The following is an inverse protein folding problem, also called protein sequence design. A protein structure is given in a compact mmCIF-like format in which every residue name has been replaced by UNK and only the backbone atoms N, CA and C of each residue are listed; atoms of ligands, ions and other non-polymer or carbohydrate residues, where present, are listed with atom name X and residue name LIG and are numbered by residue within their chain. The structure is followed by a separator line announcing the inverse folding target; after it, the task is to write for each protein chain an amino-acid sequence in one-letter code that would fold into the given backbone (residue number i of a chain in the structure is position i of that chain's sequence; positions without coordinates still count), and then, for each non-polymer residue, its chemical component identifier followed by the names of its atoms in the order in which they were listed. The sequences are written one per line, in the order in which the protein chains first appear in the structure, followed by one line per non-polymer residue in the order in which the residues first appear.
data_IF_732173182118
#
_entry.id   IF_732173182118
#
_cell.length_a   1.000
_cell.length_b   1.000
_cell.length_c   1.000
_cell.angle_alpha   90.00
_cell.angle_beta   90.00
_cell.angle_gamma   90.00
#
_symmetry.space_group_name_H-M   'P 1'
#
loop_
_entity.id
_entity.type
_entity.pdbx_description
1 polymer ?
#
# COMPACT_ATOMS: atom_id res chain seq x y z
N UNK A 1 -46.01 9.52 13.77
CA UNK A 1 -45.25 9.07 12.79
C UNK A 1 -43.48 8.91 14.27
N UNK A 2 -43.62 7.31 14.02
CA UNK A 2 -42.31 7.25 14.99
C UNK A 2 -41.05 7.50 14.24
N UNK A 3 -40.12 8.38 14.34
CA UNK A 3 -38.82 8.69 13.79
C UNK A 3 -38.41 7.67 14.10
N UNK A 4 -38.06 6.79 13.78
CA UNK A 4 -36.55 5.41 14.29
C UNK A 4 -35.66 6.27 14.30
N UNK A 5 -34.69 6.19 15.48
CA UNK A 5 -33.30 6.79 16.30
C UNK A 5 -32.26 5.55 14.90
N UNK A 6 -31.71 6.17 14.19
CA UNK A 6 -30.33 5.22 13.46
C UNK A 6 -29.74 4.88 14.54
N UNK A 7 -29.04 3.61 14.19
CA UNK A 7 -28.60 2.22 15.07
C UNK A 7 -26.84 3.19 15.12
N UNK A 8 -26.60 2.61 16.64
CA UNK A 8 -24.97 3.70 16.16
C UNK A 8 -23.92 3.08 15.70
N UNK A 9 -24.36 1.49 15.23
CA UNK A 9 -23.50 0.82 14.23
C UNK A 9 -23.45 1.06 13.10
N UNK A 10 -25.08 1.60 12.58
CA UNK A 10 -24.94 2.47 11.26
C UNK A 10 -24.45 3.66 10.71
N UNK A 11 -24.78 4.86 12.02
CA UNK A 11 -24.04 5.62 11.96
C UNK A 11 -22.18 5.70 12.30
N UNK A 12 -21.63 4.71 12.46
CA UNK A 12 -20.13 3.94 12.86
C UNK A 12 -19.83 3.98 11.12
N UNK A 13 -20.50 3.13 10.68
CA UNK A 13 -20.22 2.69 9.33
C UNK A 13 -20.15 3.44 8.39
N UNK A 14 -20.97 4.65 8.24
CA UNK A 14 -21.50 5.61 7.41
C UNK A 14 -20.27 6.58 7.54
N UNK A 15 -19.51 6.75 8.54
CA UNK A 15 -18.26 7.52 8.81
C UNK A 15 -17.37 7.17 8.56
N UNK A 16 -16.96 5.84 8.69
CA UNK A 16 -16.05 5.25 8.14
C UNK A 16 -15.98 5.34 6.36
N UNK A 17 -17.24 4.48 5.98
CA UNK A 17 -17.07 4.89 4.49
C UNK A 17 -17.15 6.41 3.33
N UNK A 18 -17.88 7.73 4.73
CA UNK A 18 -17.15 8.73 4.21
C UNK A 18 -15.85 9.34 4.30
N UNK A 19 -14.92 8.62 4.95
CA UNK A 19 -13.83 8.70 4.99
C UNK A 19 -12.88 7.96 4.28
N UNK A 20 -13.28 6.52 3.54
CA UNK A 20 -12.35 6.27 2.45
C UNK A 20 -12.63 6.24 1.16
N UNK A 21 -14.43 7.15 0.94
CA UNK A 21 -14.62 7.26 -0.29
C UNK A 21 -15.12 9.22 -0.03
N UNK A 22 -14.06 10.01 -0.21
CA UNK A 22 -14.49 11.19 0.36
C UNK A 22 -16.03 12.13 -0.52
N UNK A 23 -16.58 12.61 -0.60
CA UNK A 23 -17.28 13.15 -1.55
C UNK A 23 -16.61 14.22 -2.00
N UNK A 24 -15.69 15.16 -1.70
CA UNK A 24 -15.03 15.71 -2.06
C UNK A 24 -13.38 15.83 -1.93
N UNK A 25 -12.45 15.71 -2.85
CA UNK A 25 -11.40 15.33 -2.94
C UNK A 25 -10.58 17.12 -2.73
N UNK A 26 -9.73 17.17 -1.35
CA UNK A 26 -9.32 18.29 -0.66
C UNK A 26 -8.38 18.06 -0.13
N UNK A 27 -7.68 18.91 0.28
CA UNK A 27 -6.65 19.01 0.99
C UNK A 27 -6.91 18.57 2.81
N UNK A 28 -8.06 18.55 2.93
CA UNK A 28 -8.24 18.79 4.72
C UNK A 28 -8.24 17.41 5.13
N UNK A 29 -7.40 17.14 5.49
CA UNK A 29 -6.77 15.64 6.25
C UNK A 29 -6.94 15.35 7.98
N UNK A 30 -8.22 14.81 7.76
CA UNK A 30 -8.32 14.49 9.16
C UNK A 30 -8.44 13.27 9.95
N UNK A 31 -7.38 12.61 9.13
CA UNK A 31 -6.61 11.24 10.42
C UNK A 31 -5.39 11.82 10.83
N UNK A 32 -4.06 10.77 11.89
CA UNK A 32 -3.02 11.13 12.15
C UNK A 32 -2.05 11.34 11.45
N UNK A 33 -1.65 12.40 11.28
CA UNK A 33 -0.03 12.88 10.76
C UNK A 33 0.95 11.66 10.33
N UNK A 34 0.55 10.57 11.52
CA UNK A 34 2.25 9.61 11.28
C UNK A 34 1.37 8.73 10.26
N UNK A 35 0.31 8.28 9.93
CA UNK A 35 0.19 7.63 8.68
C UNK A 35 0.43 8.43 7.58
N UNK A 36 0.58 9.91 7.02
CA UNK A 36 1.00 10.36 5.94
C UNK A 36 2.62 10.02 6.01
N UNK A 37 3.17 10.12 7.13
CA UNK A 37 4.45 9.79 7.03
C UNK A 37 4.84 7.95 7.03
N UNK A 38 3.89 7.34 7.38
CA UNK A 38 3.75 5.92 7.36
C UNK A 38 3.67 5.69 5.45
N UNK A 39 2.81 6.23 4.91
CA UNK A 39 2.79 6.90 3.82
C UNK A 39 3.87 7.09 2.65
N UNK A 40 4.48 8.22 3.22
CA UNK A 40 5.67 8.38 2.56
C UNK A 40 6.90 7.98 2.48
N UNK A 41 7.44 7.52 3.53
CA UNK A 41 8.12 6.26 4.07
C UNK A 41 7.93 5.13 2.59
N UNK A 42 6.59 4.60 3.04
CA UNK A 42 6.26 3.38 1.95
C UNK A 42 6.87 3.45 0.16
N UNK A 43 6.26 5.11 -0.02
CA UNK A 43 6.38 5.57 -1.11
C UNK A 43 7.79 5.30 -1.66
N UNK A 44 8.66 6.15 -0.15
CA UNK A 44 10.05 6.12 -0.63
C UNK A 44 10.65 4.05 -0.88
N UNK A 45 10.33 3.51 -0.15
CA UNK A 45 10.75 2.05 -0.10
C UNK A 45 10.33 1.45 -1.75
N UNK A 46 9.42 1.68 -1.64
CA UNK A 46 8.58 1.19 -3.20
C UNK A 46 9.09 1.43 -4.26
N UNK A 47 9.11 3.08 -4.24
CA UNK A 47 9.98 3.63 -5.29
C UNK A 47 11.64 2.64 -5.87
N UNK A 48 12.43 2.97 -4.65
CA UNK A 48 13.73 2.38 -4.73
C UNK A 48 14.00 0.97 -5.28
N UNK A 49 13.03 -0.05 -4.47
CA UNK A 49 12.91 -1.40 -4.94
C UNK A 49 12.69 -1.30 -6.40
N UNK A 50 11.53 -0.41 -7.56
CA UNK A 50 11.12 -0.50 -8.42
C UNK A 50 12.50 0.22 -9.41
N UNK A 51 12.76 0.90 -8.80
CA UNK A 51 14.14 1.70 -9.63
C UNK A 51 15.50 0.52 -9.47
N UNK A 52 15.70 -0.71 -8.68
CA UNK A 52 16.59 -1.57 -8.58
C UNK A 52 16.13 -2.35 -9.61
N UNK A 53 15.29 -2.86 -9.42
CA UNK A 53 14.39 -3.92 -10.31
C UNK A 53 14.74 -3.55 -11.92
N UNK A 54 14.49 -1.83 -12.43
CA UNK A 54 14.65 -1.65 -13.47
C UNK A 54 15.99 -1.46 -13.83
N UNK A 55 16.79 -1.30 -13.29
CA UNK A 55 18.27 -1.33 -13.61
C UNK A 55 19.23 -2.10 -13.43
N UNK A 56 18.30 -3.41 -12.79
CA UNK A 56 19.05 -4.90 -12.28
C UNK A 56 18.90 -5.55 -11.86
N UNK A 57 17.37 -5.64 -12.83
CA UNK A 57 16.52 -7.23 -12.90
C UNK A 57 16.60 -7.96 -12.69
N UNK A 58 17.59 -8.62 -13.13
CA UNK A 58 18.37 -10.10 -13.44
C UNK A 58 18.87 -10.56 -11.76
N UNK A 59 19.89 -9.61 -11.03
CA UNK A 59 20.48 -9.76 -10.05
C UNK A 59 19.50 -9.82 -8.90
N UNK A 60 18.27 -8.61 -8.77
CA UNK A 60 17.34 -8.71 -8.00
C UNK A 60 16.44 -9.93 -7.82
N UNK A 61 16.32 -10.40 -9.59
CA UNK A 61 15.15 -11.68 -9.18
C UNK A 61 16.21 -12.58 -8.36
N UNK A 62 17.66 -13.10 -8.39
CA UNK A 62 18.10 -14.07 -8.15
C UNK A 62 18.43 -13.38 -6.71
N UNK A 63 19.10 -12.54 -5.85
CA UNK A 63 19.52 -12.19 -4.88
C UNK A 63 18.50 -11.94 -3.92
N UNK A 64 17.34 -10.96 -4.00
CA UNK A 64 16.04 -10.85 -3.14
C UNK A 64 14.67 -11.37 -3.08
N UNK A 65 14.38 -12.00 -4.52
CA UNK A 65 13.33 -12.94 -4.37
C UNK A 65 13.66 -14.43 -4.50
N UNK A 66 14.69 -14.92 -4.90
CA UNK A 66 15.19 -16.00 -4.87
C UNK A 66 14.83 -16.89 -6.06
N UNK A 67 15.06 -16.53 -6.77
CA UNK A 67 14.41 -17.14 -8.54
C UNK A 67 15.58 -17.66 -9.24
N UNK A 68 16.34 -18.96 -9.36
CA UNK A 68 17.19 -19.35 -10.06
C UNK A 68 17.19 -19.34 -11.50
N UNK A 69 17.44 -18.02 -11.81
CA UNK A 69 17.14 -17.78 -13.20
C UNK A 69 18.63 -18.36 -14.27
N UNK A 70 19.73 -19.12 -13.01
CA UNK A 70 20.50 -19.75 -14.24
C UNK A 70 19.90 -21.59 -14.23
N UNK A 71 19.00 -22.21 -13.61
CA UNK A 71 18.39 -23.10 -14.43
C UNK A 71 17.52 -23.10 -15.26
N UNK A 72 16.63 -21.69 -15.92
CA UNK A 72 16.24 -21.75 -17.45
C UNK A 72 16.78 -21.47 -17.92
N UNK A 73 16.40 -21.92 -19.51
CA UNK A 73 16.61 -21.52 -20.78
C UNK A 73 16.90 -19.84 -20.69
N UNK A 74 17.59 -19.49 -22.07
CA UNK A 74 18.14 -18.52 -21.50
C UNK A 74 16.95 -16.97 -22.16
N UNK A 75 16.02 -17.42 -23.13
CA UNK A 75 14.64 -16.87 -23.29
C UNK A 75 13.82 -17.46 -22.34
N UNK A 76 13.66 -18.25 -21.59
CA UNK A 76 12.77 -17.83 -20.28
C UNK A 76 13.22 -17.59 -19.00
N UNK A 77 14.35 -16.90 -18.55
CA UNK A 77 14.50 -16.39 -17.94
C UNK A 77 15.25 -14.76 -18.47
N UNK A 78 15.15 -14.86 -19.61
CA UNK A 78 14.71 -12.85 -19.89
C UNK A 78 13.25 -12.60 -20.02
N UNK A 79 12.74 -13.57 -20.33
CA UNK A 79 10.65 -13.37 -19.88
C UNK A 79 10.60 -12.91 -18.62
N UNK A 80 11.19 -14.04 -17.46
CA UNK A 80 10.96 -13.75 -16.01
C UNK A 80 11.61 -12.21 -15.97
N UNK A 81 12.41 -11.91 -16.36
CA UNK A 81 13.17 -10.55 -15.72
C UNK A 81 12.40 -9.08 -16.36
N UNK A 82 11.47 -9.62 -17.64
CA UNK A 82 11.02 -8.73 -18.30
C UNK A 82 9.53 -8.32 -17.57
N UNK A 83 8.78 -9.19 -17.49
CA UNK A 83 7.70 -9.47 -16.54
C UNK A 83 8.09 -8.93 -14.94
N UNK A 84 9.01 -8.89 -14.42
CA UNK A 84 9.79 -8.20 -13.04
C UNK A 84 9.54 -6.68 -13.59
N UNK A 85 10.47 -6.83 -14.26
CA UNK A 85 10.44 -5.16 -15.07
C UNK A 85 9.25 -4.37 -15.40
N UNK A 86 8.25 -5.01 -15.88
CA UNK A 86 6.94 -4.57 -16.09
C UNK A 86 6.05 -4.84 -14.35
N UNK A 87 6.34 -5.45 -13.79
CA UNK A 87 5.90 -5.60 -12.24
C UNK A 87 6.73 -4.22 -11.28
N UNK A 88 7.46 -3.84 -11.92
CA UNK A 88 8.33 -2.52 -10.90
C UNK A 88 7.88 -0.85 -11.93
N UNK A 89 7.22 -1.28 -13.11
CA UNK A 89 6.90 0.13 -13.24
C UNK A 89 5.43 0.10 -13.12
N UNK A 90 4.50 -0.86 -13.04
CA UNK A 90 2.93 -0.65 -12.47
C UNK A 90 3.25 -0.06 -10.96
N UNK A 91 4.23 -0.74 -10.03
CA UNK A 91 4.42 -0.10 -8.70
C UNK A 91 4.94 1.15 -8.86
N UNK A 92 5.69 1.72 -9.55
CA UNK A 92 5.84 2.95 -9.59
C UNK A 92 4.96 4.42 -10.15
N UNK A 93 4.48 3.45 -11.38
CA UNK A 93 2.83 4.32 -11.24
C UNK A 93 1.99 4.33 -10.22
N UNK A 94 1.61 3.38 -9.26
CA UNK A 94 0.93 3.62 -8.12
C UNK A 94 1.55 4.42 -7.32
N UNK A 95 2.84 4.47 -6.79
CA UNK A 95 3.40 5.16 -6.12
C UNK A 95 3.73 6.61 -6.73
N UNK A 96 3.92 6.66 -7.86
CA UNK A 96 3.33 8.19 -8.20
C UNK A 96 1.92 8.79 -8.30
N UNK A 97 0.78 8.01 -7.90
CA UNK A 97 -0.25 8.28 -7.36
C UNK A 97 -0.72 8.69 -6.32
N UNK A 98 0.13 7.65 -5.73
CA UNK A 98 0.65 8.15 -3.79
C UNK A 98 1.25 9.12 -3.56
N UNK A 99 2.11 9.80 -4.20
CA UNK A 99 2.72 10.95 -4.30
C UNK A 99 1.86 11.97 -4.56
N UNK A 100 1.25 12.28 -5.34
CA UNK A 100 0.08 12.94 -5.55
C UNK A 100 -1.01 13.34 -4.74
N UNK A 101 -1.62 12.26 -4.53
CA UNK A 101 -2.61 12.76 -3.54
C UNK A 101 -1.76 12.49 -2.31
N UNK A 102 -0.64 12.54 -1.64
CA UNK A 102 0.38 13.01 -0.43
C UNK A 102 0.51 14.26 -0.40
N UNK A 103 0.20 15.31 -2.18
CA UNK A 103 1.14 16.83 -2.04
C UNK A 103 -0.43 17.48 -1.85
N UNK A 104 -1.38 16.98 -2.65
CA UNK A 104 -2.72 17.53 -3.34
C UNK A 104 -3.95 17.21 -2.58
N UNK A 105 -3.83 15.82 -2.27
CA UNK A 105 -5.07 15.39 -2.20
C UNK A 105 -5.28 14.60 -0.61
N UNK A 106 -4.71 15.05 0.37
CA UNK A 106 -4.81 14.37 1.71
C UNK A 106 -6.13 13.68 1.87
N UNK A 107 -7.03 14.35 1.66
CA UNK A 107 -8.16 13.77 2.42
C UNK A 107 -8.36 11.78 1.30
N UNK A 108 -7.64 12.06 0.76
CA UNK A 108 -7.75 10.44 -0.24
C UNK A 108 -6.95 9.14 0.77
N UNK A 109 -5.68 9.82 1.17
CA UNK A 109 -4.97 8.86 2.16
C UNK A 109 -5.52 7.65 2.19
N UNK A 110 -6.50 7.58 3.08
CA UNK A 110 -7.19 6.34 3.57
C UNK A 110 -7.60 5.41 2.41
N UNK A 111 -8.48 5.77 1.33
CA UNK A 111 -8.30 5.13 0.06
C UNK A 111 -7.12 4.71 -0.58
N UNK A 112 -5.64 5.48 -0.33
CA UNK A 112 -4.46 4.85 -0.78
C UNK A 112 -3.94 4.15 -0.57
N UNK A 113 -4.25 4.00 1.70
CA UNK A 113 -3.77 2.76 2.11
C UNK A 113 -4.83 1.54 1.53
N UNK A 114 -6.17 1.72 1.07
CA UNK A 114 -7.16 0.32 0.86
C UNK A 114 -6.95 0.23 -0.35
N UNK A 115 -6.27 0.82 -1.16
CA UNK A 115 -5.83 0.10 -2.31
C UNK A 115 -4.66 -0.36 -2.68
N UNK A 116 -3.46 -0.29 -1.50
CA UNK A 116 -2.51 -0.80 -1.45
C UNK A 116 -2.85 -2.39 -0.73
N UNK A 117 -3.28 -2.53 0.45
CA UNK A 117 -3.71 -3.23 1.13
C UNK A 117 -4.47 -4.22 0.33
N UNK A 118 -5.23 -4.36 -1.02
CA UNK A 118 -6.28 -4.59 -1.82
C UNK A 118 -4.42 -5.37 -2.64
N UNK A 119 -3.76 -4.69 -3.22
CA UNK A 119 -2.58 -4.95 -3.86
C UNK A 119 -1.73 -5.93 -3.07
N UNK A 120 -1.52 -6.08 -2.02
CA UNK A 120 -1.01 -6.34 -1.13
C UNK A 120 -1.71 -7.96 -0.76
N UNK A 121 -2.67 -7.83 -0.45
CA UNK A 121 -3.61 -9.33 -0.20
C UNK A 121 -4.08 -9.75 -1.93
N UNK A 122 -4.04 -8.84 -3.07
CA UNK A 122 -4.16 -10.02 -4.18
C UNK A 122 -2.10 -10.50 -4.37
N UNK A 123 -1.54 -10.16 -4.00
CA UNK A 123 -0.06 -10.58 -4.49
C UNK A 123 0.49 -11.91 -3.84
N UNK A 124 -0.06 -11.66 -2.51
CA UNK A 124 -0.74 -13.04 -1.38
C UNK A 124 -1.10 -14.46 -2.35
N UNK A 125 -2.26 -14.09 -2.89
CA UNK A 125 -3.20 -14.64 -3.61
C UNK A 125 -2.71 -15.19 -4.83
N UNK A 126 -2.73 -14.83 -5.54
CA UNK A 126 -1.48 -15.32 -6.55
C UNK A 126 -0.36 -15.91 -6.23
N UNK A 127 0.41 -15.55 -5.38
CA UNK A 127 1.53 -16.09 -4.56
C UNK A 127 1.66 -17.84 -3.92
N UNK A 128 -0.02 -18.09 -3.79
CA UNK A 128 -0.28 -19.40 -3.32
C UNK A 128 -0.57 -19.98 -4.46
N UNK A 129 -1.78 -19.29 -4.93
CA UNK A 129 -2.53 -20.00 -6.41
C UNK A 129 -1.46 -20.51 -7.57
N UNK A 130 -0.31 -19.42 -7.81
CA UNK A 130 0.82 -19.82 -8.37
C UNK A 130 2.11 -19.81 -7.97
N UNK A 131 2.64 -20.62 -7.16
CA UNK A 131 4.02 -21.21 -6.42
C UNK A 131 5.29 -20.78 -7.09
N UNK A 132 6.13 -19.52 -7.29
CA UNK A 132 7.05 -19.36 -7.44
C UNK A 132 8.35 -20.36 -6.91
N UNK A 133 8.95 -21.23 -8.03
CA UNK A 133 10.10 -22.04 -7.10
C UNK A 133 11.40 -21.05 -6.19
N UNK A 134 11.51 -20.89 -5.07
CA UNK A 134 12.50 -20.01 -4.77
C UNK A 134 13.55 -20.95 -4.04
N UNK A 135 14.77 -20.30 -4.13
CA UNK A 135 16.42 -21.14 -3.74
C UNK A 135 16.17 -20.20 -2.38
N UNK A 136 16.18 -20.84 -0.97
CA UNK A 136 16.71 -20.23 0.37
C UNK A 136 15.68 -19.44 0.79
N UNK A 137 15.98 -18.49 1.88
CA UNK A 137 14.79 -17.53 2.60
C UNK A 137 15.14 -15.59 1.60
N UNK A 138 14.30 -16.00 0.88
CA UNK A 138 14.48 -14.60 0.07
C UNK A 138 13.99 -13.32 0.85
N UNK A 139 15.08 -12.14 1.12
CA UNK A 139 14.58 -10.93 2.11
C UNK A 139 13.69 -10.30 1.52
N UNK A 140 13.05 -9.78 0.24
CA UNK A 140 11.77 -10.04 -0.49
C UNK A 140 10.57 -10.02 0.00
N UNK A 141 10.29 -11.58 0.70
CA UNK A 141 9.32 -11.74 1.40
C UNK A 141 9.34 -11.49 2.80
N UNK A 142 10.49 -10.83 3.63
CA UNK A 142 9.98 -10.66 4.58
C UNK A 142 9.88 -9.07 4.66
N UNK A 143 10.48 -8.12 3.79
CA UNK A 143 9.88 -7.20 3.51
C UNK A 143 8.43 -6.88 2.95
N UNK A 144 8.35 -7.28 1.91
CA UNK A 144 6.64 -7.58 1.47
C UNK A 144 5.51 -7.84 2.88
N UNK A 145 6.20 -8.28 4.14
CA UNK A 145 5.22 -8.87 4.84
C UNK A 145 5.51 -7.48 6.00
N UNK A 146 6.39 -6.68 6.21
CA UNK A 146 6.50 -5.23 6.81
C UNK A 146 5.47 -4.58 6.01
N UNK A 147 6.28 -4.29 4.82
CA UNK A 147 5.32 -3.14 4.04
C UNK A 147 3.42 -3.98 4.06
N UNK A 148 3.02 -5.09 4.39
CA UNK A 148 1.73 -5.43 4.70
C UNK A 148 1.28 -4.77 5.74
N UNK A 149 2.39 -5.20 7.05
CA UNK A 149 2.05 -4.66 8.36
C UNK A 149 1.75 -2.92 8.67
N UNK A 150 2.58 -2.38 7.83
CA UNK A 150 2.59 -1.45 7.70
C UNK A 150 1.53 -0.46 6.74
N UNK A 151 1.22 -0.89 6.03
CA UNK A 151 -0.09 -0.42 5.27
C UNK A 151 -1.66 -0.89 6.22
N UNK A 152 -1.78 -1.48 6.90
CA UNK A 152 -2.64 -2.14 8.17
C UNK A 152 -2.31 -1.64 8.78
N UNK A 153 -1.37 -0.95 9.60
CA UNK A 153 -1.53 -0.07 10.56
C UNK A 153 -1.56 1.98 10.04
N UNK A 154 -0.72 1.86 8.82
CA UNK A 154 -1.44 3.36 8.01
C UNK A 154 -3.13 3.45 8.08
N UNK A 155 -3.55 2.18 7.48
CA UNK A 155 -4.99 2.77 7.39
C UNK A 155 -5.96 2.85 8.40
N UNK A 156 -5.30 1.95 9.99
CA UNK A 156 -6.19 2.38 10.60
C UNK A 156 -6.11 3.54 11.16
N UNK A 157 -4.45 3.86 11.63
CA UNK A 157 -3.97 5.17 11.88
C UNK A 157 -4.98 6.49 10.79
N UNK A 158 -5.13 6.36 9.58
CA UNK A 158 -5.78 7.00 8.62
C UNK A 158 -7.57 7.46 9.11
N UNK A 159 -8.01 6.52 9.23
CA UNK A 159 -9.40 6.56 9.58
C UNK A 159 -9.36 6.83 11.64
N UNK A 160 -8.51 6.77 12.29
CA UNK A 160 -8.83 7.35 13.60
C UNK A 160 -8.37 8.66 13.37
N UNK A 161 -9.81 9.69 13.75
CA UNK A 161 -10.21 10.56 14.24
C UNK A 161 -9.24 11.29 15.58
N UNK A 162 -8.16 12.05 14.60
CA UNK A 162 -7.99 13.31 16.15
C UNK A 162 -8.98 13.57 17.02
N UNK A 163 -8.89 12.85 17.77
CA UNK A 163 -9.66 14.16 18.98
C UNK A 163 -9.17 15.17 19.54
N UNK A 164 -10.15 16.48 18.87
CA UNK A 164 -9.56 17.40 19.16
C UNK A 164 -8.85 17.95 20.65
N UNK A 165 -7.72 18.16 21.38
CA UNK A 165 -8.14 18.46 22.33
C UNK A 165 -8.30 19.87 23.24
N UNK A 166 -8.98 20.86 22.18
CA UNK A 166 -9.42 21.73 22.45
C UNK A 166 -10.82 21.96 22.79
N UNK A 167 -11.52 21.32 23.09
CA UNK A 167 -12.78 21.14 24.15
C UNK A 167 -12.67 20.87 25.45
N UNK A 168 -11.39 21.44 25.99
CA UNK A 168 -11.38 21.55 27.52
C UNK A 168 -10.67 22.49 27.85
N UNK A 169 -10.25 24.11 27.18
CA UNK A 169 -10.13 24.83 27.49
C UNK A 169 -11.51 25.56 27.37
N UNK A 170 -12.82 25.72 27.57
CA UNK A 170 -13.45 27.02 27.63
C UNK A 170 -13.75 26.93 29.04
N UNK A 171 -13.50 28.25 29.68
CA UNK A 171 -14.23 28.45 31.06
C UNK A 171 -15.24 28.86 30.95
#
# INVERSE_FOLDING_TARGET
MSQRKPDISEQSRDGILRRLFPACIDNAYQGSRIALWILGLMIAVRTTQSVAILVQGSSVAQSADGIPLDSYPAGAAQTIVALFALSAVNRLIISLICVLVLVWYRRAVPLMFLLLLVTYATGQLVGRVFPIVRVGQPPAVVMNLTLLGLTILGLVLSLWKRRSFAAIVSP
#
